data_IF_829581959847
#
_entry.id   IF_829581959847
#
_cell.length_a   1.000
_cell.length_b   1.000
_cell.length_c   1.000
_cell.angle_alpha   90.00
_cell.angle_beta   90.00
_cell.angle_gamma   90.00
#
_symmetry.space_group_name_H-M   'P 1'
#
loop_
_entity.id
_entity.type
_entity.pdbx_description
1 polymer ?
#
# COMPACT_ATOMS: atom_id res chain seq x y z
N UNK A 1 -26.89 -31.29 -11.30
CA UNK A 1 -27.25 -30.46 -12.27
C UNK A 1 -28.59 -29.49 -12.02
N UNK A 2 -27.92 -28.57 -10.99
CA UNK A 2 -28.63 -27.63 -10.86
C UNK A 2 -27.80 -26.22 -11.73
N UNK A 3 -28.36 -25.71 -13.30
CA UNK A 3 -28.18 -24.83 -13.51
C UNK A 3 -28.57 -23.54 -12.69
N UNK A 4 -29.65 -23.66 -11.70
CA UNK A 4 -30.32 -22.79 -10.86
C UNK A 4 -29.52 -21.82 -10.42
N UNK A 5 -28.18 -21.33 -10.26
CA UNK A 5 -27.54 -20.34 -9.79
C UNK A 5 -26.66 -19.90 -11.43
N UNK A 6 -26.84 -19.86 -12.23
CA UNK A 6 -26.27 -19.68 -13.44
C UNK A 6 -26.99 -18.11 -14.10
N UNK A 7 -27.74 -17.75 -13.41
CA UNK A 7 -28.20 -16.04 -13.79
C UNK A 7 -28.50 -15.87 -12.56
N UNK A 8 -28.24 -14.89 -11.77
CA UNK A 8 -28.25 -14.02 -10.73
C UNK A 8 -29.51 -13.37 -12.04
N UNK A 9 -30.62 -13.24 -11.56
CA UNK A 9 -32.01 -13.02 -12.68
C UNK A 9 -31.73 -11.78 -12.96
N UNK A 10 -31.83 -11.38 -14.11
CA UNK A 10 -31.74 -10.16 -14.83
C UNK A 10 -32.08 -8.77 -13.71
N UNK A 11 -33.24 -9.65 -13.39
CA UNK A 11 -33.85 -8.40 -12.47
C UNK A 11 -33.40 -7.88 -11.19
N UNK A 12 -32.16 -9.11 -10.87
CA UNK A 12 -31.35 -8.80 -9.13
C UNK A 12 -30.38 -7.84 -9.60
N UNK A 13 -29.54 -8.02 -10.97
CA UNK A 13 -28.74 -7.10 -11.81
C UNK A 13 -28.97 -5.77 -11.55
N UNK A 14 -30.50 -6.07 -12.07
CA UNK A 14 -30.79 -4.48 -11.99
C UNK A 14 -31.19 -3.43 -10.81
N UNK A 15 -31.30 -4.52 -10.14
CA UNK A 15 -31.27 -3.90 -8.30
C UNK A 15 -30.31 -3.52 -7.95
N UNK A 16 -29.19 -4.31 -8.14
CA UNK A 16 -28.19 -4.20 -8.22
C UNK A 16 -27.07 -2.89 -8.59
N UNK A 17 -27.71 -2.49 -9.45
CA UNK A 17 -27.36 -1.63 -10.31
C UNK A 17 -28.03 -0.52 -9.84
N UNK A 18 -29.21 -0.12 -9.46
CA UNK A 18 -30.36 0.76 -8.94
C UNK A 18 -29.57 0.80 -7.54
N UNK A 19 -29.29 0.00 -6.76
CA UNK A 19 -28.64 0.35 -5.72
C UNK A 19 -26.86 0.84 -5.58
N UNK A 20 -26.27 0.72 -6.55
CA UNK A 20 -25.28 0.75 -7.03
C UNK A 20 -25.28 3.21 -7.60
N UNK A 21 -26.07 2.94 -7.92
CA UNK A 21 -26.26 4.32 -8.61
C UNK A 21 -26.79 5.12 -7.36
N UNK A 22 -27.56 4.72 -6.62
CA UNK A 22 -27.81 5.31 -5.76
C UNK A 22 -26.81 5.78 -4.63
N UNK A 23 -25.78 5.53 -4.24
CA UNK A 23 -25.08 4.82 -3.78
C UNK A 23 -23.90 5.90 -4.39
N UNK A 24 -23.63 5.71 -5.40
CA UNK A 24 -22.81 6.78 -6.51
C UNK A 24 -23.56 8.46 -6.55
N UNK A 25 -25.00 8.42 -6.70
CA UNK A 25 -25.74 9.78 -5.99
C UNK A 25 -25.09 10.29 -4.67
N UNK A 26 -25.36 9.32 -3.57
CA UNK A 26 -24.93 9.52 -2.38
C UNK A 26 -23.47 10.13 -1.99
N UNK A 27 -22.49 9.25 -2.61
CA UNK A 27 -21.58 9.87 -2.51
C UNK A 27 -20.91 11.34 -2.95
N UNK A 28 -21.09 11.03 -4.42
CA UNK A 28 -21.07 12.75 -5.27
C UNK A 28 -21.92 13.55 -4.59
N UNK A 29 -23.07 13.79 -3.94
CA UNK A 29 -23.59 14.70 -3.26
C UNK A 29 -22.14 15.20 -2.08
N UNK A 30 -22.35 14.04 -1.32
CA UNK A 30 -21.23 14.48 0.06
C UNK A 30 -19.92 14.91 -0.37
N UNK A 31 -19.76 14.55 -1.95
CA UNK A 31 -18.24 15.47 -2.48
C UNK A 31 -18.01 16.67 -2.70
N UNK A 32 -19.64 17.19 -3.19
CA UNK A 32 -19.93 18.35 -3.57
C UNK A 32 -19.90 19.28 -1.85
N UNK A 33 -21.20 18.75 -1.04
CA UNK A 33 -20.78 19.43 0.07
C UNK A 33 -19.79 19.65 0.46
N UNK A 34 -18.35 18.75 0.53
CA UNK A 34 -16.98 18.82 0.81
C UNK A 34 -16.39 19.40 0.78
N UNK A 35 -16.44 20.06 -0.91
CA UNK A 35 -16.13 20.90 -1.95
C UNK A 35 -16.39 22.22 -1.82
N UNK A 36 -18.08 22.67 -1.29
CA UNK A 36 -18.37 24.07 -1.14
C UNK A 36 -18.07 24.04 0.69
N UNK A 37 -17.57 23.20 1.43
CA UNK A 37 -17.41 23.41 2.61
C UNK A 37 -15.60 23.94 2.56
N UNK A 38 -14.95 23.52 1.47
CA UNK A 38 -13.57 23.69 1.33
C UNK A 38 -13.42 25.47 0.86
N UNK A 39 -14.28 25.69 -0.38
CA UNK A 39 -14.71 27.04 -1.28
C UNK A 39 -14.88 28.10 -0.21
N UNK A 40 -15.99 27.46 1.05
CA UNK A 40 -16.75 28.47 1.97
C UNK A 40 -15.47 28.59 2.90
N UNK A 41 -14.47 28.08 3.43
CA UNK A 41 -12.89 27.78 4.31
C UNK A 41 -12.53 28.60 3.51
N UNK A 42 -11.79 28.43 2.19
CA UNK A 42 -11.05 29.38 1.54
C UNK A 42 -11.23 30.77 1.10
N UNK A 43 -12.97 31.04 0.79
CA UNK A 43 -13.51 32.24 0.88
C UNK A 43 -13.61 32.91 2.05
N UNK A 44 -14.09 32.89 3.26
CA UNK A 44 -13.97 32.90 4.55
C UNK A 44 -13.01 33.29 5.47
N UNK A 45 -11.39 32.27 4.83
CA UNK A 45 -10.47 32.13 5.67
C UNK A 45 -9.09 31.96 5.63
N UNK A 46 -8.69 32.22 4.26
CA UNK A 46 -7.70 32.09 3.37
C UNK A 46 -7.34 33.55 2.63
N UNK A 47 -8.32 34.67 2.53
CA UNK A 47 -7.68 36.59 2.17
C UNK A 47 -7.96 37.07 2.87
N UNK A 48 -8.57 37.09 4.45
CA UNK A 48 -8.73 38.06 5.33
C UNK A 48 -7.39 38.04 6.04
N UNK A 49 -6.15 38.64 5.70
CA UNK A 49 -5.02 38.55 5.75
C UNK A 49 -4.95 38.92 7.48
N UNK A 50 -3.95 38.02 8.03
CA UNK A 50 -3.43 38.12 9.23
C UNK A 50 -2.57 39.29 9.12
N UNK A 51 -3.45 40.35 9.66
CA UNK A 51 -2.80 41.50 9.93
C UNK A 51 -3.27 41.73 11.52
N UNK A 52 -2.84 40.12 12.11
CA UNK A 52 -2.88 40.67 13.82
C UNK A 52 -1.20 40.87 14.09
N UNK A 53 -1.48 41.83 14.12
CA UNK A 53 -0.06 42.69 14.76
C UNK A 53 -0.64 42.48 16.64
N UNK A 54 -0.24 41.56 17.10
CA UNK A 54 -0.26 41.26 18.64
C UNK A 54 -1.75 40.43 18.98
N UNK A 55 -1.24 39.38 19.63
CA UNK A 55 -2.18 38.48 20.58
C UNK A 55 -3.38 37.68 20.72
N UNK A 56 -3.40 36.20 20.54
CA UNK A 56 -3.82 35.32 20.50
C UNK A 56 -4.35 34.39 19.14
N UNK A 57 -3.85 33.76 19.02
CA UNK A 57 -4.23 32.81 18.17
C UNK A 57 -6.51 32.48 19.18
N UNK A 58 -7.05 32.88 17.80
CA UNK A 58 -8.11 32.23 18.51
C UNK A 58 -8.52 31.09 19.23
N UNK A 59 -9.01 30.95 20.24
CA UNK A 59 -9.49 29.83 21.00
C UNK A 59 -10.03 28.66 20.33
N UNK A 60 -10.87 29.27 19.30
CA UNK A 60 -11.59 27.86 17.90
C UNK A 60 -10.49 27.20 16.89
N UNK A 61 -9.22 28.13 16.93
CA UNK A 61 -8.34 27.52 16.34
C UNK A 61 -7.54 26.37 16.64
N UNK A 62 -7.73 26.52 18.14
CA UNK A 62 -6.77 25.29 18.93
C UNK A 62 -7.84 24.28 18.94
N UNK A 63 -8.85 24.13 19.65
CA UNK A 63 -10.34 23.66 19.37
C UNK A 63 -10.04 22.73 18.34
N UNK A 64 -10.47 23.27 16.82
CA UNK A 64 -10.20 22.76 15.82
C UNK A 64 -8.65 21.52 15.42
N UNK A 65 -7.53 22.85 16.01
CA UNK A 65 -6.64 21.59 15.76
C UNK A 65 -6.59 20.82 16.68
N UNK A 66 -6.79 21.04 17.80
CA UNK A 66 -7.53 19.32 18.53
C UNK A 66 -8.14 18.46 18.24
N UNK A 67 -9.22 18.32 18.07
CA UNK A 67 -10.62 17.44 17.14
C UNK A 67 -9.37 16.96 16.16
N UNK A 68 -8.73 17.65 15.12
CA UNK A 68 -8.03 17.33 14.36
C UNK A 68 -6.67 16.08 14.75
N UNK A 69 -6.60 16.45 15.56
CA UNK A 69 -5.22 15.76 16.39
C UNK A 69 -6.25 14.38 17.17
N UNK A 70 -7.06 14.39 18.05
CA UNK A 70 -8.11 12.96 18.19
C UNK A 70 -8.35 12.59 17.50
N UNK A 71 -8.64 12.59 16.12
CA UNK A 71 -9.03 12.09 14.62
C UNK A 71 -7.99 11.51 14.01
N UNK A 72 -6.98 12.12 14.09
CA UNK A 72 -5.49 11.55 13.67
C UNK A 72 -5.68 10.12 14.65
N UNK A 73 -5.10 10.84 16.61
CA UNK A 73 -4.73 9.31 17.31
C UNK A 73 -5.82 8.58 16.53
N UNK A 74 -6.92 8.67 16.81
CA UNK A 74 -8.32 7.55 16.55
C UNK A 74 -7.73 7.46 15.15
N UNK A 75 -7.39 7.53 14.32
CA UNK A 75 -6.88 6.85 13.16
C UNK A 75 -5.64 5.84 13.23
N UNK A 76 -4.95 6.02 13.94
CA UNK A 76 -3.37 5.44 14.10
C UNK A 76 -3.79 4.09 15.03
N UNK A 77 -4.72 5.01 16.35
CA UNK A 77 -4.73 3.35 16.70
C UNK A 77 -5.83 2.32 16.40
N UNK A 78 -6.36 2.79 15.41
CA UNK A 78 -7.30 1.74 14.50
C UNK A 78 -6.24 1.16 13.53
N UNK A 79 -5.39 1.83 12.79
CA UNK A 79 -4.51 1.46 11.92
C UNK A 79 -3.42 0.48 12.58
N UNK A 80 -3.16 0.66 13.70
CA UNK A 80 -2.73 -0.36 14.74
C UNK A 80 -3.18 -1.73 15.47
N UNK A 81 -4.63 -1.26 15.52
CA UNK A 81 -5.63 -2.15 16.07
C UNK A 81 -5.70 -3.42 14.54
N UNK A 82 -5.74 -3.03 13.68
CA UNK A 82 -6.14 -3.71 12.46
C UNK A 82 -4.64 -4.55 12.12
N UNK A 83 -4.02 -4.34 13.02
CA UNK A 83 -2.42 -4.59 12.91
C UNK A 83 -1.91 -5.19 11.22
N UNK A 84 -1.45 -4.50 10.06
CA UNK A 84 -1.32 -5.15 9.26
C UNK A 84 -0.19 -5.81 8.71
N UNK A 85 0.36 -5.91 9.88
CA UNK A 85 2.02 -7.14 9.33
C UNK A 85 1.29 -7.98 9.49
N UNK A 86 0.41 -8.99 11.01
CA UNK A 86 -0.30 -9.82 10.80
C UNK A 86 -1.23 -10.70 10.00
N UNK A 87 -1.56 -9.46 9.16
CA UNK A 87 -2.57 -9.80 8.23
C UNK A 87 -1.86 -9.77 6.56
N UNK A 88 -0.32 -9.46 6.36
CA UNK A 88 1.00 -9.81 5.76
C UNK A 88 1.42 -11.34 5.75
N UNK A 89 2.07 -11.16 6.90
CA UNK A 89 2.35 -12.58 7.44
C UNK A 89 1.54 -14.09 7.21
N UNK A 90 0.18 -13.96 7.57
CA UNK A 90 -1.09 -14.61 7.15
C UNK A 90 -0.92 -14.73 6.05
N UNK A 91 -0.96 -13.80 4.77
CA UNK A 91 -0.74 -13.74 3.16
C UNK A 91 0.76 -14.41 2.76
N UNK A 92 1.80 -14.28 3.73
CA UNK A 92 2.82 -14.54 2.87
C UNK A 92 2.41 -16.43 3.49
N UNK A 93 2.49 -16.98 4.32
CA UNK A 93 2.32 -18.10 4.76
C UNK A 93 1.00 -18.95 3.84
N UNK A 94 0.33 -18.34 3.45
CA UNK A 94 -1.22 -18.89 2.57
C UNK A 94 -0.39 -18.94 1.17
N UNK A 95 0.67 -18.09 0.63
CA UNK A 95 1.35 -18.60 -0.45
C UNK A 95 2.97 -19.13 -0.80
N UNK A 96 3.35 -19.69 0.82
CA UNK A 96 3.74 -20.77 0.68
C UNK A 96 3.08 -21.84 0.51
N UNK A 97 2.08 -22.38 1.44
CA UNK A 97 1.23 -23.23 1.24
C UNK A 97 0.75 -23.36 -0.17
N UNK A 98 0.59 -22.17 -1.03
CA UNK A 98 0.28 -22.19 -2.81
C UNK A 98 1.15 -22.95 -3.11
N UNK A 99 2.40 -22.57 -3.14
CA UNK A 99 3.57 -22.82 -3.58
C UNK A 99 4.26 -24.50 -3.64
N UNK A 100 3.88 -24.97 -2.49
CA UNK A 100 4.25 -25.99 -1.62
C UNK A 100 2.77 -26.66 -2.41
N UNK A 101 2.22 -26.88 -2.47
CA UNK A 101 0.83 -26.92 -3.29
C UNK A 101 0.95 -27.28 -4.85
N UNK A 102 2.00 -26.19 -5.44
CA UNK A 102 2.21 -26.46 -6.75
C UNK A 102 3.41 -27.49 -6.88
N UNK A 103 4.14 -27.50 -6.61
CA UNK A 103 5.37 -28.13 -5.98
C UNK A 103 5.03 -29.14 -6.11
N UNK A 104 4.25 -29.70 -5.21
CA UNK A 104 3.57 -31.13 -4.75
C UNK A 104 2.75 -31.85 -6.20
N UNK A 105 2.03 -30.48 -6.66
CA UNK A 105 1.20 -31.34 -7.59
C UNK A 105 2.19 -31.30 -8.88
N UNK A 106 3.05 -31.00 -9.16
CA UNK A 106 3.86 -30.99 -10.42
C UNK A 106 4.86 -32.03 -9.91
N UNK A 107 5.46 -32.30 -8.73
CA UNK A 107 5.79 -33.84 -8.50
C UNK A 107 4.90 -34.91 -8.91
N UNK A 108 3.45 -34.92 -8.33
CA UNK A 108 3.03 -35.94 -8.13
C UNK A 108 2.66 -35.77 -9.51
N UNK A 109 2.41 -34.79 -10.77
CA UNK A 109 1.92 -35.04 -11.99
C UNK A 109 3.23 -35.18 -13.04
N UNK A 110 3.75 -35.16 -12.88
CA UNK A 110 5.30 -35.34 -13.79
C UNK A 110 5.14 -37.28 -14.08
N UNK A 111 4.73 -37.79 -12.78
CA UNK A 111 4.73 -39.35 -12.56
C UNK A 111 3.66 -39.88 -13.66
N UNK A 112 2.44 -39.50 -13.85
CA UNK A 112 1.51 -40.01 -14.78
C UNK A 112 0.89 -39.44 -16.32
N UNK A 113 1.73 -39.57 -16.88
CA UNK A 113 1.95 -39.54 -18.42
C UNK A 113 1.59 -40.87 -18.70
N UNK A 114 0.40 -41.65 -18.61
CA UNK A 114 -0.12 -42.31 -19.39
C UNK A 114 -1.86 -42.90 -18.66
N UNK A 115 -2.90 -43.19 -19.46
CA UNK A 115 -3.76 -43.52 -19.44
C UNK A 115 -4.77 -42.96 -18.24
N UNK A 116 -6.21 -42.46 -19.13
CA UNK A 116 -7.24 -42.12 -19.00
C UNK A 116 -8.02 -43.62 -17.91
N UNK A 117 -8.25 -43.33 -16.93
CA UNK A 117 -9.67 -44.72 -16.09
C UNK A 117 -10.66 -44.28 -17.17
N UNK A 118 -10.60 -45.51 -17.69
CA UNK A 118 -12.43 -45.58 -18.48
C UNK A 118 -13.30 -45.95 -17.73
N UNK A 119 -14.47 -45.27 -17.18
CA UNK A 119 -15.41 -45.75 -16.31
C UNK A 119 -16.45 -46.89 -16.62
N UNK A 120 -16.24 -48.29 -16.27
CA UNK A 120 -16.23 -49.24 -16.18
C UNK A 120 -18.05 -49.13 -15.86
N UNK A 121 -18.57 -49.46 -16.53
CA UNK A 121 -20.03 -49.94 -15.94
C UNK A 121 -19.72 -51.22 -15.39
N UNK A 122 -19.99 -51.56 -14.24
CA UNK A 122 -20.90 -52.58 -13.99
C UNK A 122 -22.27 -52.78 -13.10
N UNK A 123 -23.15 -53.15 -14.42
CA UNK A 123 -24.23 -53.94 -14.63
C UNK A 123 -24.41 -55.65 -14.05
N UNK A 124 -25.09 -55.44 -13.42
CA UNK A 124 -25.82 -56.77 -12.87
C UNK A 124 -25.53 -57.05 -11.24
N UNK A 125 -26.51 -57.89 -10.47
CA UNK A 125 -27.83 -58.18 -10.84
C UNK A 125 -28.05 -58.97 -8.86
N UNK A 126 -28.99 -58.64 -8.87
CA UNK A 126 -30.32 -59.54 -8.10
C UNK A 126 -29.79 -59.75 -6.52
N UNK A 127 -30.02 -59.56 -5.47
CA UNK A 127 -30.77 -60.67 -4.48
C UNK A 127 -32.05 -59.76 -4.35
N UNK A 128 -32.89 -60.47 -4.15
CA UNK A 128 -34.45 -60.43 -3.71
C UNK A 128 -34.30 -60.91 -1.92
N UNK A 129 -34.97 -60.13 -0.92
CA UNK A 129 -35.64 -61.27 0.03
C UNK A 129 -36.32 -59.91 0.59
N UNK A 130 -37.40 -59.87 0.71
CA UNK A 130 -38.42 -59.97 2.11
C UNK A 130 -38.49 -58.62 2.84
N UNK A 131 -39.63 -57.61 3.04
CA UNK A 131 -40.58 -57.01 3.78
C UNK A 131 -40.97 -58.04 4.97
N UNK A 132 -41.07 -57.44 5.97
CA UNK A 132 -42.71 -56.96 6.38
C UNK A 132 -42.70 -55.72 7.23
N UNK A 133 -43.79 -54.49 6.62
CA UNK A 133 -44.22 -53.25 7.35
C UNK A 133 -43.85 -53.83 8.97
N UNK A 134 -44.22 -52.63 9.51
CA UNK A 134 -45.00 -51.62 10.48
C UNK A 134 -44.20 -50.43 10.77
N UNK A 135 -45.31 -49.25 10.94
CA UNK A 135 -45.21 -47.88 11.30
C UNK A 135 -45.27 -47.98 12.66
N UNK A 136 -44.84 -46.67 13.64
CA UNK A 136 -44.38 -45.30 12.99
C UNK A 136 -43.42 -44.31 14.02
N UNK A 137 -43.28 -43.08 13.65
CA UNK A 137 -42.68 -41.82 14.53
C UNK A 137 -40.92 -42.24 14.76
N UNK A 138 -40.36 -41.51 14.12
CA UNK A 138 -39.54 -40.28 14.98
C UNK A 138 -39.31 -39.30 14.01
N UNK A 139 -39.27 -38.52 13.96
CA UNK A 139 -38.93 -36.76 13.33
C UNK A 139 -38.21 -36.58 13.90
N UNK A 140 -36.53 -37.03 12.79
CA UNK A 140 -35.52 -36.53 13.48
C UNK A 140 -35.00 -35.26 12.40
N UNK A 141 -35.18 -34.14 13.11
CA UNK A 141 -34.92 -33.06 12.85
C UNK A 141 -33.00 -32.82 12.30
N UNK A 142 -32.57 -32.99 11.10
CA UNK A 142 -31.03 -32.59 10.92
C UNK A 142 -30.81 -31.26 11.62
N UNK A 143 -29.87 -31.60 12.52
CA UNK A 143 -29.61 -29.93 12.93
C UNK A 143 -28.97 -28.88 11.53
N UNK A 144 -29.42 -28.05 11.38
CA UNK A 144 -28.39 -26.72 10.43
C UNK A 144 -27.16 -26.48 11.13
N UNK A 145 -26.03 -27.34 10.00
CA UNK A 145 -24.99 -26.72 9.96
C UNK A 145 -24.78 -25.32 10.28
N UNK A 146 -24.61 -24.66 11.38
CA UNK A 146 -24.60 -23.21 11.42
C UNK A 146 -23.35 -22.51 10.64
N UNK A 147 -23.91 -21.62 10.00
CA UNK A 147 -23.08 -20.79 9.50
C UNK A 147 -22.01 -20.65 9.93
N UNK A 148 -20.65 -20.42 9.29
CA UNK A 148 -19.35 -19.92 9.83
C UNK A 148 -19.16 -18.85 9.42
N UNK A 149 -20.46 -17.52 9.11
CA UNK A 149 -20.70 -16.77 8.17
C UNK A 149 -21.05 -15.50 9.62
N UNK A 150 -21.94 -16.27 10.55
CA UNK A 150 -22.73 -16.08 12.02
C UNK A 150 -21.85 -14.93 12.38
N UNK A 151 -20.51 -15.89 12.95
CA UNK A 151 -19.27 -14.64 13.35
C UNK A 151 -19.21 -13.45 12.85
N UNK A 152 -18.90 -12.57 11.66
CA UNK A 152 -18.76 -11.92 11.04
C UNK A 152 -20.30 -11.21 11.03
N UNK A 153 -21.75 -11.82 10.82
CA UNK A 153 -22.88 -11.10 11.45
C UNK A 153 -22.98 -10.92 12.74
N UNK A 154 -22.28 -11.32 13.49
CA UNK A 154 -22.57 -10.87 15.11
C UNK A 154 -22.08 -9.86 15.11
N UNK A 155 -20.25 -9.09 14.65
CA UNK A 155 -19.46 -8.60 15.10
C UNK A 155 -20.06 -7.21 14.28
N UNK A 156 -20.72 -7.40 13.48
CA UNK A 156 -21.83 -6.29 12.71
C UNK A 156 -22.44 -5.83 13.50
N UNK A 157 -23.50 -6.91 13.95
CA UNK A 157 -24.51 -6.35 14.87
C UNK A 157 -24.14 -5.89 16.54
N UNK A 158 -22.71 -6.08 16.88
CA UNK A 158 -22.07 -5.50 18.03
C UNK A 158 -21.60 -4.15 17.86
N UNK A 159 -21.35 -4.18 16.28
CA UNK A 159 -20.61 -2.71 16.17
C UNK A 159 -22.35 -1.45 16.32
N UNK A 160 -23.17 -2.24 15.47
CA UNK A 160 -24.66 -1.27 15.14
C UNK A 160 -25.13 -1.30 16.44
N UNK A 161 -25.39 -1.98 17.03
CA UNK A 161 -26.06 -1.76 18.46
C UNK A 161 -25.05 -1.22 19.44
N UNK A 162 -24.67 0.26 19.49
CA UNK A 162 -23.99 0.94 20.53
C UNK A 162 -24.35 0.52 22.04
N UNK A 163 -23.64 -0.52 22.15
CA UNK A 163 -23.81 -0.73 23.80
C UNK A 163 -22.10 -1.01 24.51
N UNK A 164 -22.23 0.07 25.63
CA UNK A 164 -21.56 -0.71 26.08
C UNK A 164 -21.62 -1.70 26.85
N UNK A 165 -20.95 -2.73 26.53
CA UNK A 165 -20.81 -4.26 27.55
C UNK A 165 -19.25 -4.88 27.74
N UNK A 166 -18.69 -5.01 28.59
CA UNK A 166 -16.90 -5.40 29.04
C UNK A 166 -16.58 -6.73 28.33
N UNK A 167 -15.34 -6.62 27.85
CA UNK A 167 -14.80 -7.82 27.14
C UNK A 167 -15.00 -9.05 27.94
N UNK A 168 -15.12 -10.32 27.59
CA UNK A 168 -14.94 -11.33 28.22
C UNK A 168 -13.29 -12.32 28.10
N UNK A 169 -12.79 -11.67 28.75
CA UNK A 169 -11.64 -12.63 29.20
C UNK A 169 -10.82 -13.92 28.51
N UNK A 170 -9.41 -13.17 28.14
CA UNK A 170 -8.61 -14.09 27.01
C UNK A 170 -8.23 -15.69 27.71
N UNK A 171 -8.68 -16.69 26.97
CA UNK A 171 -8.01 -17.99 27.51
C UNK A 171 -7.09 -18.25 26.39
N UNK A 172 -5.97 -18.56 27.17
CA UNK A 172 -4.70 -19.10 26.72
C UNK A 172 -4.77 -20.17 26.48
N UNK A 173 -3.98 -20.74 25.42
CA UNK A 173 -3.10 -21.65 25.40
C UNK A 173 -1.84 -21.69 25.05
N UNK A 174 -0.97 -23.23 26.15
CA UNK A 174 0.20 -22.82 25.82
C UNK A 174 1.20 -23.57 24.57
N UNK A 175 1.97 -23.49 24.32
CA UNK A 175 2.84 -24.50 23.53
C UNK A 175 3.94 -25.06 23.92
N UNK A 176 3.96 -26.51 24.03
CA UNK A 176 5.26 -27.38 24.98
C UNK A 176 6.02 -27.48 23.32
N UNK A 177 7.34 -27.14 23.53
CA UNK A 177 8.05 -27.86 23.18
C UNK A 177 8.47 -29.36 23.43
N UNK A 178 9.23 -30.80 22.40
CA UNK A 178 10.30 -30.80 22.53
C UNK A 178 11.09 -31.06 21.78
N UNK A 179 12.02 -30.79 21.15
CA UNK A 179 13.44 -31.67 19.62
C UNK A 179 13.41 -32.78 19.90
N UNK A 180 14.01 -33.50 19.58
CA UNK A 180 15.23 -33.77 19.07
C UNK A 180 16.04 -34.09 18.00
N UNK A 181 17.02 -33.56 17.54
CA UNK A 181 18.09 -33.53 16.39
C UNK A 181 18.60 -35.01 17.07
N UNK A 182 19.64 -35.83 15.87
CA UNK A 182 20.07 -35.55 15.06
C UNK A 182 20.50 -37.20 14.55
N UNK A 183 20.71 -37.53 12.82
CA UNK A 183 21.42 -38.32 12.37
C UNK A 183 21.97 -37.62 11.31
N UNK A 184 23.09 -37.89 11.15
CA UNK A 184 23.96 -37.45 9.59
C UNK A 184 23.59 -39.35 8.97
N UNK A 185 23.26 -39.11 7.63
CA UNK A 185 24.26 -40.10 6.51
C UNK A 185 24.66 -39.64 5.45
N UNK A 186 25.70 -40.23 5.53
CA UNK A 186 26.62 -39.50 4.11
C UNK A 186 26.36 -41.04 2.92
N UNK A 187 26.79 -40.02 1.74
CA UNK A 187 26.56 -41.25 0.30
C UNK A 187 25.56 -41.67 -0.33
N UNK A 188 25.56 -40.95 -1.24
CA UNK A 188 25.80 -41.99 -2.55
C UNK A 188 25.84 -40.96 -4.18
N UNK A 189 27.07 -40.83 -4.66
CA UNK A 189 27.75 -40.28 -6.38
C UNK A 189 26.59 -41.66 -6.62
N UNK A 190 25.49 -41.65 -7.65
CA UNK A 190 25.11 -42.45 -8.81
C UNK A 190 24.70 -41.65 -10.14
N UNK A 191 25.59 -41.74 -11.06
CA UNK A 191 25.40 -41.05 -12.20
C UNK A 191 23.97 -42.15 -12.72
N UNK A 192 23.21 -41.65 -13.86
CA UNK A 192 22.55 -42.01 -14.48
C UNK A 192 23.04 -41.89 -16.11
N UNK A 193 22.93 -42.66 -17.23
CA UNK A 193 23.32 -43.13 -18.44
C UNK A 193 23.04 -41.59 -19.65
N UNK A 194 23.99 -41.48 -20.11
CA UNK A 194 23.35 -40.85 -21.79
C UNK A 194 21.98 -41.31 -22.31
N UNK A 195 21.41 -40.17 -22.14
CA UNK A 195 20.40 -40.21 -23.32
C UNK A 195 20.53 -39.24 -24.16
N UNK A 196 20.46 -39.66 -25.50
CA UNK A 196 20.44 -39.17 -26.82
C UNK A 196 19.71 -37.87 -26.97
N UNK A 197 20.10 -36.93 -27.42
CA UNK A 197 19.57 -35.58 -27.40
C UNK A 197 18.36 -35.21 -28.38
N UNK A 198 17.33 -34.88 -27.42
CA UNK A 198 16.13 -34.60 -28.13
C UNK A 198 16.40 -32.98 -28.06
N UNK A 199 16.30 -31.73 -28.80
CA UNK A 199 16.21 -30.53 -28.77
C UNK A 199 15.45 -29.81 -27.39
N UNK A 200 16.76 -29.84 -26.30
CA UNK A 200 16.22 -28.86 -25.38
C UNK A 200 15.37 -27.32 -25.52
N UNK A 201 14.27 -27.27 -25.39
CA UNK A 201 13.61 -25.78 -25.54
C UNK A 201 14.33 -24.89 -24.71
N UNK A 202 15.35 -24.16 -25.52
CA UNK A 202 15.67 -23.11 -23.76
C UNK A 202 14.42 -22.21 -23.06
N UNK A 203 14.48 -22.82 -22.27
CA UNK A 203 14.20 -22.10 -20.79
C UNK A 203 14.95 -21.17 -21.16
N UNK A 204 14.39 -19.88 -21.60
CA UNK A 204 14.65 -18.75 -21.43
C UNK A 204 15.20 -17.81 -20.48
N UNK A 205 15.68 -18.62 -19.63
CA UNK A 205 16.16 -17.60 -18.01
C UNK A 205 16.31 -16.49 -18.55
N UNK A 206 15.92 -15.41 -18.03
CA UNK A 206 16.22 -14.49 -17.99
C UNK A 206 16.74 -13.82 -17.14
N UNK A 207 18.20 -14.30 -17.02
CA UNK A 207 19.36 -13.41 -16.49
C UNK A 207 19.23 -11.88 -16.87
N UNK A 208 19.02 -10.89 -15.86
CA UNK A 208 18.68 -9.60 -16.15
C UNK A 208 20.59 -9.34 -16.73
N UNK A 209 20.67 -9.00 -18.40
CA UNK A 209 21.94 -8.70 -18.52
C UNK A 209 22.56 -7.24 -17.57
N UNK A 210 23.25 -7.70 -17.19
CA UNK A 210 23.62 -6.79 -15.90
C UNK A 210 23.88 -5.53 -16.89
N UNK A 211 23.89 -4.39 -16.16
CA UNK A 211 24.13 -3.27 -16.61
C UNK A 211 25.87 -3.16 -16.73
N UNK A 212 25.78 -3.48 -18.21
CA UNK A 212 26.80 -3.63 -18.44
C UNK A 212 27.53 -1.98 -18.22
N UNK A 213 28.95 -2.36 -17.21
CA UNK A 213 30.01 -1.80 -16.65
C UNK A 213 30.01 0.06 -17.16
N UNK A 214 28.90 1.14 -16.38
CA UNK A 214 29.30 2.46 -17.22
C UNK A 214 30.33 3.43 -15.94
N UNK A 215 31.16 3.61 -16.29
CA UNK A 215 31.71 4.08 -15.14
C UNK A 215 31.19 4.98 -14.66
N UNK A 216 31.02 5.09 -13.16
CA UNK A 216 30.38 6.11 -12.24
C UNK A 216 31.27 7.56 -12.15
N UNK A 217 30.82 8.76 -11.74
CA UNK A 217 31.53 9.42 -11.57
C UNK A 217 32.85 9.31 -10.75
N UNK A 218 33.58 10.32 -10.08
CA UNK A 218 34.86 10.18 -9.95
C UNK A 218 34.38 10.89 -8.30
N UNK A 219 35.11 10.31 -7.37
CA UNK A 219 34.38 10.49 -5.92
C UNK A 219 35.25 11.68 -5.69
N UNK A 220 34.14 12.89 -5.23
CA UNK A 220 35.03 14.15 -4.83
C UNK A 220 35.49 14.18 -3.07
N UNK A 221 36.42 14.71 -2.70
CA UNK A 221 37.07 14.80 -1.06
C UNK A 221 35.83 16.17 -0.82
N UNK A 222 35.41 16.15 -0.43
CA UNK A 222 34.37 17.11 0.29
C UNK A 222 35.02 18.06 1.56
N UNK A 223 36.19 18.09 2.17
CA UNK A 223 36.81 18.32 2.79
C UNK A 223 37.74 19.42 2.47
N UNK A 224 38.32 18.97 1.14
CA UNK A 224 39.18 19.83 0.50
C UNK A 224 38.63 20.66 -0.57
N UNK A 225 37.47 20.13 -1.47
CA UNK A 225 36.96 20.97 -2.86
C UNK A 225 36.42 22.29 -2.58
N UNK A 226 36.85 22.96 -3.61
CA UNK A 226 36.28 24.64 -3.42
C UNK A 226 34.65 24.19 -4.14
N UNK A 227 33.92 25.28 -3.67
CA UNK A 227 32.58 25.41 -3.83
C UNK A 227 32.33 25.22 -5.06
N UNK A 228 33.04 25.79 -6.04
CA UNK A 228 33.00 25.46 -7.44
C UNK A 228 32.74 24.19 -7.64
N UNK A 229 33.65 23.45 -7.49
CA UNK A 229 33.86 21.83 -7.81
C UNK A 229 32.68 20.99 -7.13
N UNK A 230 32.57 21.35 -5.95
CA UNK A 230 31.20 20.83 -5.35
C UNK A 230 29.95 20.81 -6.24
N UNK A 231 29.37 22.63 -6.86
CA UNK A 231 28.61 22.64 -7.75
C UNK A 231 28.52 21.69 -8.82
N UNK A 232 29.85 21.82 -9.82
CA UNK A 232 29.94 20.56 -10.99
C UNK A 232 29.93 19.19 -10.58
N UNK A 233 30.44 18.87 -9.23
CA UNK A 233 30.00 17.59 -9.06
C UNK A 233 28.69 17.15 -8.92
N UNK A 234 28.03 17.99 -8.24
CA UNK A 234 26.45 18.13 -8.16
C UNK A 234 25.98 17.63 -9.39
N UNK A 235 26.31 18.35 -10.72
CA UNK A 235 25.65 18.74 -12.17
C UNK A 235 26.22 17.47 -12.72
N UNK A 236 27.41 16.68 -12.90
CA UNK A 236 27.47 15.57 -13.62
C UNK A 236 27.07 14.90 -12.83
N UNK A 237 27.00 14.13 -11.26
CA UNK A 237 25.81 13.42 -10.76
C UNK A 237 24.73 13.05 -11.40
N UNK A 238 23.94 14.47 -11.19
CA UNK A 238 22.92 14.54 -11.95
C UNK A 238 22.78 14.13 -13.23
N UNK A 239 23.47 14.75 -14.37
CA UNK A 239 24.07 14.09 -15.61
C UNK A 239 23.80 12.26 -15.89
N UNK A 240 24.76 11.87 -14.93
CA UNK A 240 25.05 10.59 -14.75
C UNK A 240 23.32 9.75 -14.27
N UNK A 241 22.75 10.20 -13.46
CA UNK A 241 21.69 9.69 -12.73
C UNK A 241 20.79 9.69 -14.00
N UNK A 242 20.54 11.03 -14.84
CA UNK A 242 19.33 11.09 -15.84
C UNK A 242 19.97 10.06 -16.80
N UNK A 243 21.70 10.01 -17.38
CA UNK A 243 21.60 9.09 -18.36
C UNK A 243 21.35 7.82 -18.11
N UNK A 244 21.61 7.38 -16.61
CA UNK A 244 21.25 6.18 -16.16
C UNK A 244 19.52 5.64 -16.12
N UNK A 245 18.58 6.81 -16.03
CA UNK A 245 17.41 6.44 -15.74
C UNK A 245 17.16 6.35 -17.69
N UNK A 246 17.32 7.48 -18.40
CA UNK A 246 16.85 7.26 -19.93
C UNK A 246 17.44 5.97 -20.44
N UNK A 247 18.86 5.52 -19.58
CA UNK A 247 19.21 3.97 -20.02
C UNK A 247 18.73 2.57 -19.83
N UNK A 248 17.99 2.64 -18.73
CA UNK A 248 16.90 1.75 -18.15
C UNK A 248 15.71 1.19 -18.19
N UNK A 249 15.05 2.86 -18.49
CA UNK A 249 14.48 3.30 -19.58
C UNK A 249 13.97 2.39 -20.67
N UNK A 250 14.89 2.51 -22.02
CA UNK A 250 15.51 2.21 -22.99
C UNK A 250 15.65 0.87 -22.78
N UNK A 251 16.21 0.19 -21.88
CA UNK A 251 16.89 -1.40 -21.66
C UNK A 251 14.88 -2.23 -21.63
N UNK A 252 14.43 -1.77 -20.62
CA UNK A 252 13.23 -1.50 -20.15
C UNK A 252 12.42 -1.79 -21.68
N UNK A 253 12.28 -0.94 -22.20
CA UNK A 253 11.10 -1.23 -23.45
C UNK A 253 11.86 -2.02 -24.33
N UNK A 254 13.38 -2.37 -24.79
CA UNK A 254 13.57 -3.32 -25.83
C UNK A 254 13.36 -4.77 -24.89
N UNK A 255 13.11 -5.12 -23.87
CA UNK A 255 13.14 -6.23 -23.00
C UNK A 255 11.29 -6.77 -22.98
N UNK A 256 10.67 -5.29 -23.42
CA UNK A 256 9.24 -5.81 -23.92
C UNK A 256 9.05 -6.87 -24.79
N UNK A 257 9.33 -7.87 -24.77
CA UNK A 257 9.26 -8.86 -25.74
C UNK A 257 7.61 -8.41 -26.78
N UNK A 258 8.10 -8.47 -28.14
CA UNK A 258 6.48 -8.00 -28.90
C UNK A 258 5.34 -9.14 -28.68
N UNK A 259 4.37 -8.87 -27.74
CA UNK A 259 3.39 -9.91 -27.66
C UNK A 259 3.11 -10.36 -29.03
N UNK A 260 3.11 -11.79 -29.34
CA UNK A 260 2.14 -12.42 -30.15
C UNK A 260 0.99 -12.80 -29.69
N UNK A 261 -0.09 -11.67 -30.37
CA UNK A 261 -1.23 -11.60 -30.42
C UNK A 261 -2.60 -12.58 -31.46
N UNK A 262 -1.57 -12.77 -31.68
CA UNK A 262 -2.00 -14.53 -32.68
C UNK A 262 -2.42 -16.07 -31.56
N UNK A 263 -1.19 -16.11 -31.01
CA UNK A 263 -0.98 -16.69 -29.75
C UNK A 263 -2.02 -16.89 -28.26
N UNK A 264 -2.47 -15.77 -27.79
CA UNK A 264 -3.38 -15.29 -27.23
C UNK A 264 -4.47 -15.13 -27.71
N UNK A 265 -5.00 -15.23 -28.83
CA UNK A 265 -6.46 -15.24 -29.34
C UNK A 265 -7.07 -16.82 -29.33
N UNK A 266 -5.72 -17.48 -29.44
CA UNK A 266 -6.17 -18.96 -29.29
C UNK A 266 -6.17 -19.90 -28.05
N UNK A 267 -5.99 -18.74 -27.00
CA UNK A 267 -5.85 -19.34 -25.64
C UNK A 267 -6.65 -20.30 -25.36
N UNK A 268 -6.58 -20.99 -23.74
CA UNK A 268 -7.63 -21.91 -23.46
C UNK A 268 -8.61 -20.39 -22.99
N UNK A 269 -9.65 -20.63 -22.41
CA UNK A 269 -10.45 -20.19 -21.78
C UNK A 269 -10.40 -20.16 -20.43
N UNK A 270 -9.68 -20.84 -19.48
CA UNK A 270 -9.60 -20.67 -18.13
C UNK A 270 -8.26 -19.85 -17.86
N UNK A 271 -7.14 -19.98 -19.21
CA UNK A 271 -5.87 -18.55 -19.11
C UNK A 271 -6.51 -17.32 -19.18
N UNK A 272 -7.59 -16.68 -20.99
CA UNK A 272 -7.93 -16.04 -20.78
C UNK A 272 -8.88 -15.39 -18.87
N UNK A 273 -9.44 -16.14 -18.53
CA UNK A 273 -10.19 -15.73 -17.17
C UNK A 273 -9.11 -15.35 -16.07
N UNK A 274 -7.92 -16.21 -16.05
CA UNK A 274 -6.36 -15.53 -14.85
C UNK A 274 -5.95 -14.52 -16.07
N UNK A 275 -5.90 -14.46 -16.98
CA UNK A 275 -5.50 -12.94 -17.76
C UNK A 275 -6.48 -11.92 -17.10
N UNK A 276 -7.78 -12.15 -17.34
CA UNK A 276 -8.50 -10.82 -16.95
C UNK A 276 -8.24 -10.67 -15.70
N UNK A 277 -8.50 -11.50 -14.66
CA UNK A 277 -8.46 -11.49 -12.95
C UNK A 277 -6.73 -10.47 -13.13
N UNK A 278 -5.98 -10.75 -13.59
CA UNK A 278 -4.40 -10.14 -13.48
C UNK A 278 -4.89 -9.12 -13.91
N UNK A 279 -5.47 -8.70 -15.40
CA UNK A 279 -5.82 -7.38 -15.96
C UNK A 279 -6.30 -5.99 -15.00
N UNK A 280 -7.61 -7.05 -14.42
CA UNK A 280 -8.04 -6.19 -12.94
C UNK A 280 -6.93 -5.73 -11.82
N UNK A 281 -6.48 -6.75 -11.38
CA UNK A 281 -5.53 -6.35 -10.53
C UNK A 281 -4.91 -5.79 -10.82
N UNK A 282 -4.14 -5.79 -12.34
CA UNK A 282 -3.20 -4.29 -12.60
C UNK A 282 -4.06 -2.93 -12.62
N UNK A 283 -4.91 -2.84 -13.25
CA UNK A 283 -5.55 -1.83 -12.92
C UNK A 283 -6.12 -0.66 -11.37
N UNK A 284 -6.47 -1.99 -10.41
CA UNK A 284 -6.67 -1.16 -9.22
C UNK A 284 -5.13 -0.74 -8.28
N UNK A 285 -4.44 -1.67 -9.11
CA UNK A 285 -2.88 -1.13 -8.32
C UNK A 285 -2.25 0.15 -9.42
N UNK A 286 -3.01 0.38 -10.80
CA UNK A 286 -2.51 1.34 -11.22
C UNK A 286 -3.06 2.41 -10.64
N UNK A 287 -4.59 2.19 -10.48
CA UNK A 287 -6.01 3.08 -9.96
C UNK A 287 -5.11 3.86 -8.62
N UNK A 288 -4.50 2.80 -7.55
CA UNK A 288 -3.93 3.22 -5.99
C UNK A 288 -2.70 3.99 -6.30
N UNK A 289 -1.60 3.80 -7.09
CA UNK A 289 -0.33 4.37 -7.37
C UNK A 289 -0.79 5.81 -8.23
N UNK A 290 -2.00 5.71 -9.36
CA UNK A 290 -2.14 7.31 -9.60
C UNK A 290 -2.54 8.35 -8.39
N UNK A 291 -3.85 7.61 -7.03
CA UNK A 291 -4.32 8.44 -6.05
C UNK A 291 -2.80 9.17 -5.34
N UNK A 292 -1.91 7.84 -4.86
CA UNK A 292 -1.11 8.23 -3.81
C UNK A 292 -0.16 9.48 -4.91
N UNK A 293 0.44 8.96 -6.30
CA UNK A 293 1.16 10.29 -7.32
C UNK A 293 0.36 11.27 -6.44
N UNK A 294 -1.07 11.54 -7.18
CA UNK A 294 -1.81 12.83 -6.60
C UNK A 294 -1.56 13.42 -5.72
N UNK A 295 -1.64 12.24 -4.53
CA UNK A 295 -1.28 13.11 -3.03
C UNK A 295 0.19 13.54 -3.22
N UNK A 296 1.39 12.75 -3.33
CA UNK A 296 2.74 13.50 -3.11
C UNK A 296 3.04 14.73 -4.09
N UNK A 297 2.17 14.54 -5.26
CA UNK A 297 1.87 16.20 -6.08
C UNK A 297 1.66 17.51 -5.04
N UNK A 298 0.24 16.89 -4.87
CA UNK A 298 -0.40 18.19 -3.85
C UNK A 298 0.52 18.18 -2.82
N UNK A 299 0.71 17.03 -1.85
CA UNK A 299 2.31 17.30 -0.39
C UNK A 299 3.29 18.44 -1.23
N UNK A 300 3.94 18.10 -2.25
CA UNK A 300 5.21 18.99 -3.26
C UNK A 300 4.61 20.30 -3.67
N UNK A 301 3.54 20.16 -4.14
CA UNK A 301 2.98 22.07 -4.28
C UNK A 301 2.64 22.70 -3.08
N UNK A 302 2.17 21.68 -1.74
CA UNK A 302 2.45 22.83 -0.31
C UNK A 302 3.75 23.06 -0.22
N UNK A 303 4.47 22.43 0.41
CA UNK A 303 5.69 22.48 0.31
C UNK A 303 6.39 23.84 -0.43
N UNK A 304 6.33 23.71 -1.96
CA UNK A 304 6.91 24.78 -2.46
C UNK A 304 6.23 25.88 -2.30
N UNK A 305 5.06 25.75 -2.37
CA UNK A 305 4.41 27.35 -1.88
C UNK A 305 4.76 27.87 -0.39
N UNK A 306 4.86 27.04 0.36
CA UNK A 306 5.32 27.22 1.62
C UNK A 306 6.94 27.72 1.70
N UNK A 307 7.77 27.09 1.14
CA UNK A 307 9.03 27.93 0.84
C UNK A 307 8.94 28.81 0.36
N UNK A 308 8.60 28.94 -0.97
CA UNK A 308 8.41 30.51 -1.66
C UNK A 308 7.63 31.60 -1.06
N UNK A 309 6.58 31.35 -0.20
CA UNK A 309 6.10 32.14 1.04
C UNK A 309 7.14 32.63 2.03
N UNK A 310 8.44 31.54 2.74
CA UNK A 310 9.30 31.87 3.69
C UNK A 310 10.25 32.96 2.85
N UNK A 311 10.62 32.48 1.66
CA UNK A 311 11.24 33.07 0.27
C UNK A 311 11.02 34.51 0.40
N UNK A 312 9.41 34.83 0.10
CA UNK A 312 9.18 36.57 0.10
C UNK A 312 9.57 37.22 1.03
N UNK A 313 9.32 35.85 2.80
CA UNK A 313 9.26 36.62 3.79
C UNK A 313 10.92 37.06 4.26
N UNK A 314 11.86 36.55 4.08
CA UNK A 314 13.48 36.36 4.41
C UNK A 314 13.40 38.03 3.23
N UNK A 315 13.12 38.07 1.76
CA UNK A 315 13.10 38.92 1.38
C UNK A 315 12.97 40.22 1.45
N UNK A 316 11.88 39.92 2.22
CA UNK A 316 10.94 41.38 2.60
C UNK A 316 11.54 41.88 3.85
N UNK A 317 11.67 41.09 5.02
CA UNK A 317 12.55 41.37 6.05
C UNK A 317 13.99 41.99 5.58
N UNK A 318 14.77 41.66 4.87
CA UNK A 318 15.94 42.08 4.30
C UNK A 318 16.10 43.44 3.40
N UNK A 319 14.64 43.73 2.41
CA UNK A 319 14.51 44.66 2.34
C UNK A 319 14.44 45.79 3.28
N UNK A 320 13.57 45.37 4.28
CA UNK A 320 13.04 46.47 5.54
C UNK A 320 14.65 46.62 6.28
N UNK A 321 15.28 45.57 6.61
CA UNK A 321 16.70 46.11 6.99
C UNK A 321 17.71 47.23 6.44
N UNK A 322 17.59 46.90 5.02
CA UNK A 322 18.98 47.99 4.18
C UNK A 322 17.58 49.12 4.11
N UNK A 323 16.46 49.17 4.23
CA UNK A 323 15.81 50.57 3.95
C UNK A 323 16.35 51.17 5.63
N UNK A 324 15.73 50.55 6.71
CA UNK A 324 16.27 51.11 7.73
C UNK A 324 17.21 51.48 8.31
N UNK A 325 18.69 50.59 7.68
CA UNK A 325 20.33 51.12 7.69
C UNK A 325 20.28 52.53 6.80
N UNK A 326 19.49 52.91 6.00
CA UNK A 326 19.68 53.88 5.20
C UNK A 326 19.06 55.10 5.67
N UNK A 327 17.77 54.84 6.16
CA UNK A 327 17.04 55.94 6.96
C UNK A 327 17.63 56.14 8.35
N UNK A 328 18.63 55.59 8.64
CA UNK A 328 19.41 56.01 10.31
C UNK A 328 19.68 57.02 10.23
N UNK A 329 19.11 58.03 10.82
CA UNK A 329 19.70 59.67 10.76
C UNK A 329 21.04 59.36 11.22
N UNK A 330 22.12 59.77 10.56
CA UNK A 330 23.14 60.44 11.19
C UNK A 330 23.59 61.12 12.35
N UNK A 331 23.46 60.33 13.57
CA UNK A 331 23.40 60.86 14.89
C UNK A 331 24.25 61.64 15.09
N UNK A 332 24.62 62.89 15.54
CA UNK A 332 25.50 63.93 15.85
C UNK A 332 25.98 63.42 16.73
N UNK A 333 26.99 63.65 16.45
CA UNK A 333 28.56 62.91 17.82
C UNK A 333 28.25 64.23 19.15
N UNK A 334 27.00 63.54 19.91
CA UNK A 334 27.08 63.95 20.95
C UNK A 334 27.43 63.32 21.93
N UNK A 335 28.23 63.53 22.99
CA UNK A 335 29.15 63.35 24.18
C UNK A 335 29.27 61.67 24.75
N UNK A 336 30.64 61.37 25.25
CA UNK A 336 30.85 59.80 26.01
C UNK A 336 30.34 59.81 26.73
N UNK A 337 29.59 58.21 27.16
CA UNK A 337 28.91 57.75 28.68
C UNK A 337 29.68 57.20 29.51
N UNK A 338 29.02 58.08 30.15
CA UNK A 338 29.74 58.09 32.00
C UNK A 338 29.61 56.34 32.01
N UNK A 339 30.72 56.10 32.48
CA UNK A 339 30.68 54.30 32.92
C UNK A 339 29.53 54.07 33.52
N UNK A 340 29.44 53.02 33.23
CA UNK A 340 28.44 52.47 34.17
C UNK A 340 28.82 50.64 34.21
N UNK A 341 29.35 50.31 34.90
CA UNK A 341 30.11 49.29 34.90
C UNK A 341 28.89 48.17 35.89
N UNK A 342 27.99 47.80 35.50
CA UNK A 342 27.55 46.66 35.63
C UNK A 342 26.07 45.83 34.65
N UNK A 343 26.15 45.04 33.78
CA UNK A 343 25.24 44.14 33.66
C UNK A 343 25.59 42.85 32.46
N UNK A 344 26.16 42.29 32.14
CA UNK A 344 26.90 40.95 31.58
C UNK A 344 25.62 39.83 30.75
N UNK A 345 24.25 40.38 31.86
CA UNK A 345 23.27 39.50 31.24
C UNK A 345 22.49 39.67 30.01
N UNK A 346 22.60 40.74 29.43
CA UNK A 346 21.20 41.29 28.73
C UNK A 346 21.25 40.63 27.40
N UNK A 347 22.05 39.96 26.74
CA UNK A 347 22.23 39.08 25.29
C UNK A 347 21.63 37.72 25.75
N UNK A 348 21.96 36.96 26.81
CA UNK A 348 22.01 35.89 26.92
C UNK A 348 20.21 35.35 26.99
N UNK A 349 19.59 36.84 27.49
CA UNK A 349 18.38 36.04 27.71
C UNK A 349 17.61 36.52 25.97
N UNK A 350 17.92 36.74 25.27
CA UNK A 350 17.37 37.16 24.33
C UNK A 350 16.95 35.89 23.11
N UNK A 351 18.15 34.93 23.67
CA UNK A 351 18.21 33.54 22.67
C UNK A 351 17.56 32.70 23.56
N UNK A 352 16.32 32.62 24.39
CA UNK A 352 15.49 32.11 24.95
C UNK A 352 16.02 30.63 25.23
N UNK A 353 17.25 30.63 25.05
CA UNK A 353 18.10 29.15 25.78
C UNK A 353 17.40 28.94 27.43
N UNK A 354 16.55 28.24 28.08
CA UNK A 354 16.29 27.74 29.09
C UNK A 354 16.40 26.50 29.23
#
# INVERSE_FOLDING_TARGET
>A
MDSSDLASSPEQLQQQLGEKDKLIQALTGRLEDAAEQLDRMRRNGSDRGVRVSGGGASAEFYEQQQTVLENLSATVERWDEIQPREAFDRLEIRLDDLRSLLESALDSGIARGGVAPKPSSTAGKESRSSAPAAKPATEQKEPPKKDALSGWEAMKAQLMSGGDAPPPAPSAPAPSTPAPSPAETQSTEESPPAIEAAPVVEVNTFAPTLIENVPGPDPVDFETADQKVLIKAVEVRDDYIAYLTRRLQNEAQRTRQTINWESLNNASDDLKAVLQGLEADLRERLRIAEVDLSLERAKLSRIRANVESVQKQVEKRMKEQVANRQTAPAQPAEKPPAKNDNNPKGWLSSLGLH
#
